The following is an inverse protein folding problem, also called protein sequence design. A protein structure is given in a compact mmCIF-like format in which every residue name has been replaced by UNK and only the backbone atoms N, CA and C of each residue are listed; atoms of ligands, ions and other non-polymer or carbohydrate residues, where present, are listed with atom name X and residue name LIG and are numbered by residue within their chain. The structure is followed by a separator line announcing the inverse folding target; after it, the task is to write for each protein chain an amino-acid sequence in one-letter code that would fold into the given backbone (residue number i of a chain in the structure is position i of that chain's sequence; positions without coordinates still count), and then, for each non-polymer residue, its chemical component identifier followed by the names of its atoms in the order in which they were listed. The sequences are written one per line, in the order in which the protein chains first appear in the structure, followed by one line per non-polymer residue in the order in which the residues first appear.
data_IF_716964021745
#
_entry.id   IF_716964021745
#
_cell.length_a   1.000
_cell.length_b   1.000
_cell.length_c   1.000
_cell.angle_alpha   90.00
_cell.angle_beta   90.00
_cell.angle_gamma   90.00
#
_symmetry.space_group_name_H-M   'P 1'
#
loop_
_entity.id
_entity.type
_entity.pdbx_description
1 polymer ?
#
# COMPACT_ATOMS: atom_id res chain seq x y z
N UNK A 1 19.69 18.79 13.93
CA UNK A 1 19.83 17.45 13.04
C UNK A 1 18.41 16.81 13.58
N UNK A 2 17.58 17.16 12.71
CA UNK A 2 16.31 16.36 12.60
C UNK A 2 16.56 14.90 12.88
N UNK A 3 15.69 14.20 14.12
CA UNK A 3 15.62 12.82 14.03
C UNK A 3 14.88 12.19 13.64
N UNK A 4 14.63 11.31 12.77
CA UNK A 4 13.56 10.74 12.08
C UNK A 4 13.07 9.62 13.05
N UNK A 5 11.99 9.97 14.06
CA UNK A 5 11.00 9.22 14.72
C UNK A 5 10.46 8.03 13.62
N UNK A 6 11.19 6.88 14.02
CA UNK A 6 10.85 5.65 13.36
C UNK A 6 9.21 5.58 14.13
N UNK A 7 8.20 6.23 13.73
CA UNK A 7 6.60 5.18 13.96
C UNK A 7 6.50 4.39 13.61
N UNK A 8 6.91 3.24 14.25
CA UNK A 8 6.17 1.78 14.18
C UNK A 8 4.99 1.62 14.03
N UNK A 9 4.02 1.95 12.77
CA UNK A 9 2.34 2.31 12.70
C UNK A 9 2.34 0.96 11.61
N UNK A 10 1.55 0.29 13.08
CA UNK A 10 0.46 -0.90 12.76
C UNK A 10 -0.10 -0.74 11.46
N UNK A 11 0.46 -0.85 10.21
CA UNK A 11 -1.00 -0.13 9.24
C UNK A 11 -1.14 -2.07 8.90
N UNK A 12 -2.74 -1.94 9.45
CA UNK A 12 -3.10 -3.29 8.47
C UNK A 12 -3.05 -3.15 7.20
N UNK A 13 -2.51 -4.49 6.60
CA UNK A 13 -2.51 -4.43 4.89
C UNK A 13 -4.25 -5.04 4.69
N UNK A 14 -4.54 -4.32 3.81
CA UNK A 14 -6.24 -4.65 3.55
C UNK A 14 -6.49 -4.89 2.34
N UNK A 15 -5.64 -4.54 1.39
CA UNK A 15 -5.91 -4.28 -0.36
C UNK A 15 -4.45 -4.80 -0.91
N UNK A 16 -4.49 -5.59 -1.44
CA UNK A 16 -3.48 -5.87 -2.33
C UNK A 16 -3.27 -5.31 -3.50
N UNK A 17 -2.46 -5.11 -4.57
CA UNK A 17 -2.19 -5.05 -5.63
C UNK A 17 -2.03 -6.42 -6.70
N UNK A 18 -2.96 -6.29 -7.36
CA UNK A 18 -2.47 -7.57 -8.70
C UNK A 18 -1.07 -7.27 -9.36
N UNK A 19 0.23 -7.78 -9.22
CA UNK A 19 0.91 -7.63 -9.89
C UNK A 19 1.86 -6.71 -9.50
N UNK A 20 1.91 -6.55 -8.09
CA UNK A 20 2.59 -5.50 -7.30
C UNK A 20 2.18 -5.91 -5.97
N UNK A 21 3.39 -7.21 -5.58
CA UNK A 21 2.78 -7.61 -3.90
C UNK A 21 3.74 -7.25 -2.98
N UNK A 22 4.77 -6.11 -3.35
CA UNK A 22 5.15 -4.92 -2.47
C UNK A 22 4.20 -3.81 -2.03
N UNK A 23 3.67 -3.79 -2.84
CA UNK A 23 2.52 -2.87 -2.48
C UNK A 23 0.95 -3.17 -2.17
N UNK A 24 0.68 -2.34 -1.39
CA UNK A 24 -0.84 -2.84 -0.67
C UNK A 24 -1.14 -1.17 -0.21
N UNK A 25 -2.91 -1.24 0.06
CA UNK A 25 -3.47 -0.20 0.75
C UNK A 25 -3.78 -0.28 2.31
N UNK A 26 -3.36 0.38 2.55
CA UNK A 26 -4.28 0.21 4.58
C UNK A 26 -5.69 0.56 4.83
N UNK A 27 -6.22 0.25 5.65
CA UNK A 27 -7.82 0.75 6.25
C UNK A 27 -7.81 2.19 6.14
N UNK A 28 -6.84 2.90 5.96
CA UNK A 28 -7.02 4.46 6.22
C UNK A 28 -6.71 4.85 4.67
N UNK A 29 -6.65 3.63 3.60
CA UNK A 29 -7.29 3.60 2.10
C UNK A 29 -5.83 4.90 1.65
N UNK A 30 -4.53 4.56 2.16
CA UNK A 30 -3.38 4.95 1.41
C UNK A 30 -2.40 3.77 1.04
N UNK A 31 -1.84 4.24 0.12
CA UNK A 31 -0.84 2.98 -0.46
C UNK A 31 0.51 3.32 0.31
N UNK A 32 0.78 2.38 0.99
CA UNK A 32 1.91 1.86 1.34
C UNK A 32 2.76 0.36 0.46
N UNK A 33 4.33 0.41 0.39
CA UNK A 33 4.77 -0.76 -0.08
C UNK A 33 6.16 -1.08 1.42
N UNK A 34 6.47 -2.14 0.68
CA UNK A 34 7.34 -2.76 1.58
C UNK A 34 8.77 -2.37 1.05
N UNK A 35 9.53 -2.10 2.04
CA UNK A 35 11.27 -1.86 1.04
C UNK A 35 12.14 -3.22 1.05
N UNK A 36 12.88 -3.21 0.77
CA UNK A 36 14.24 -4.22 0.58
C UNK A 36 14.35 -5.04 1.89
N UNK A 37 13.89 -4.34 3.16
CA UNK A 37 14.71 -4.38 4.73
C UNK A 37 12.83 -4.95 5.34
N UNK A 38 12.12 -5.15 4.69
CA UNK A 38 10.44 -4.82 5.36
C UNK A 38 10.23 -3.60 5.93
N UNK A 39 10.62 -2.87 6.05
CA UNK A 39 9.98 -1.41 6.22
C UNK A 39 9.02 -1.06 5.44
N UNK A 40 7.60 -0.58 6.14
CA UNK A 40 6.77 -0.25 5.55
C UNK A 40 6.95 1.41 5.30
N UNK A 41 7.00 1.95 4.19
CA UNK A 41 6.65 3.32 3.42
C UNK A 41 5.58 3.50 2.70
N UNK A 42 5.40 4.71 3.70
CA UNK A 42 3.97 5.05 2.62
C UNK A 42 4.24 6.06 1.61
N UNK A 43 3.30 5.25 0.42
CA UNK A 43 3.61 6.08 -0.76
C UNK A 43 2.65 7.32 -0.90
N UNK A 44 3.32 8.43 -1.32
CA UNK A 44 2.38 9.83 -1.63
C UNK A 44 1.45 9.31 -2.41
N UNK A 45 0.34 10.18 -2.61
CA UNK A 45 -0.75 9.89 -3.58
C UNK A 45 -0.25 11.57 -4.54
N UNK A 46 -0.09 11.30 -5.72
CA UNK A 46 0.14 12.68 -6.79
C UNK A 46 -0.89 12.96 -7.40
N UNK A 47 -0.92 14.16 -8.18
CA UNK A 47 -1.82 14.70 -8.82
C UNK A 47 -0.82 14.96 -10.16
N UNK A 48 -1.51 14.09 -11.37
CA UNK A 48 -0.72 14.12 -12.38
C UNK A 48 -1.81 15.52 -13.18
N UNK A 49 -1.35 16.35 -14.07
CA UNK A 49 -2.39 17.50 -14.60
C UNK A 49 -3.92 17.02 -13.64
N UNK A 50 -4.69 16.67 -13.89
CA UNK A 50 -5.88 16.65 -13.53
C UNK A 50 -6.17 15.22 -12.47
N UNK A 51 -5.47 14.43 -13.04
CA UNK A 51 -5.57 12.97 -12.17
C UNK A 51 -5.16 12.43 -11.11
N UNK A 52 -5.78 11.60 -10.01
CA UNK A 52 -5.19 11.87 -8.45
C UNK A 52 -4.84 10.05 -9.15
N UNK A 53 -3.40 9.69 -8.31
CA UNK A 53 -3.04 8.64 -8.38
C UNK A 53 -1.82 8.31 -7.40
N UNK A 54 -1.18 7.26 -7.91
CA UNK A 54 0.22 6.57 -7.45
C UNK A 54 1.24 6.20 -8.39
N UNK A 55 2.58 6.62 -7.89
CA UNK A 55 3.59 5.73 -8.58
C UNK A 55 3.57 4.48 -8.25
N UNK A 56 4.06 3.39 -8.70
CA UNK A 56 4.24 2.25 -8.34
C UNK A 56 5.12 1.82 -9.52
N UNK A 57 6.65 1.30 -9.17
CA UNK A 57 7.89 1.11 -9.41
C UNK A 57 7.95 2.04 -11.30
N UNK A 58 7.77 3.19 -10.76
CA UNK A 58 8.26 3.83 -11.90
C UNK A 58 6.91 4.51 -12.80
N UNK A 59 6.01 3.59 -12.51
CA UNK A 59 4.78 4.09 -13.27
C UNK A 59 3.26 4.83 -12.78
N UNK A 60 2.79 5.89 -13.29
CA UNK A 60 1.90 6.36 -12.37
C UNK A 60 0.61 5.49 -12.67
N UNK A 61 -0.35 5.28 -11.57
CA UNK A 61 -1.49 4.50 -11.90
C UNK A 61 -2.60 5.57 -11.40
N UNK A 62 -3.62 5.84 -12.03
CA UNK A 62 -4.31 6.52 -11.22
C UNK A 62 -5.69 5.94 -10.42
N UNK A 63 -6.10 6.09 -9.82
CA UNK A 63 -6.75 5.81 -8.37
C UNK A 63 -8.21 4.42 -9.30
N UNK A 64 -8.70 5.52 -10.76
CA UNK A 64 -9.36 4.43 -11.30
C UNK A 64 -8.87 3.33 -11.82
N UNK A 65 -7.66 3.10 -12.31
CA UNK A 65 -7.22 2.04 -12.88
C UNK A 65 -6.47 1.34 -11.80
N UNK A 66 -6.28 1.35 -10.45
CA UNK A 66 -6.07 1.03 -9.56
C UNK A 66 -6.70 -0.11 -8.94
N UNK A 67 -8.00 0.42 -8.57
CA UNK A 67 -8.81 -0.14 -8.20
C UNK A 67 -9.69 -1.69 -8.87
N UNK A 68 -9.53 -2.02 -9.75
CA UNK A 68 -10.12 -3.11 -10.62
C UNK A 68 -8.90 -4.31 -10.37
N UNK A 69 -7.40 -3.68 -10.06
CA UNK A 69 -6.16 -4.41 -9.59
C UNK A 69 -6.13 -4.60 -8.10
N UNK A 70 -7.19 -3.92 -7.11
CA UNK A 70 -7.27 -4.20 -6.15
C UNK A 70 -8.05 -5.55 -5.26
N UNK A 71 -7.18 -6.25 -5.42
CA UNK A 71 -7.66 -7.89 -3.88
C UNK A 71 -7.44 -7.63 -2.66
N UNK A 72 -9.09 -8.14 -2.05
CA UNK A 72 -8.84 -7.83 -0.68
C UNK A 72 -8.08 -8.93 0.08
N UNK A 73 -7.04 -8.05 0.67
CA UNK A 73 -6.21 -9.26 1.50
C UNK A 73 -7.05 -9.85 2.45
N UNK A 74 -7.47 -11.25 1.86
CA UNK A 74 -7.37 -11.91 3.31
C UNK A 74 -6.44 -12.50 4.25
N UNK A 75 -6.31 -11.67 4.99
CA UNK A 75 -5.39 -12.23 6.38
C UNK A 75 -6.15 -13.70 6.61
N UNK A 76 -5.74 -14.50 6.03
CA UNK A 76 -5.94 -16.18 6.39
C UNK A 76 -5.28 -16.32 7.95
N UNK A 77 -6.22 -15.61 8.54
CA UNK A 77 -6.50 -16.10 10.13
C UNK A 77 -7.34 -17.45 10.00
N UNK A 78 -6.24 -18.94 10.25
CA UNK A 78 -6.85 -19.77 10.37
C UNK A 78 -7.62 -19.86 12.11
N UNK A 79 -8.64 -19.59 12.18
CA UNK A 79 -9.07 -20.28 13.60
C UNK A 79 -9.01 -21.76 13.42
N UNK A 80 -8.12 -22.45 14.12
CA UNK A 80 -7.72 -23.63 14.20
C UNK A 80 -9.17 -24.21 14.96
N UNK A 81 -10.24 -24.46 14.64
CA UNK A 81 -11.34 -25.02 14.93
C UNK A 81 -11.02 -26.56 15.61
N UNK A 82 -10.62 -26.46 17.16
CA UNK A 82 -10.63 -27.68 18.12
C UNK A 82 -11.89 -27.99 18.12
#
# INVERSE_FOLDING_TARGET
MAKKILINQLVERVWDIEGYPDYFFGADKQLYRFDSRGNIQRNKRILLRYTLGYVLKSRFYSLTQLRPLLRKHIATDHPTAI
#
